data_IF_632391381983
#
_entry.id   IF_632391381983
#
_cell.length_a   1.000
_cell.length_b   1.000
_cell.length_c   1.000
_cell.angle_alpha   90.00
_cell.angle_beta   90.00
_cell.angle_gamma   90.00
#
_symmetry.space_group_name_H-M   'P 1'
#
loop_
_entity.id
_entity.type
_entity.pdbx_description
1 polymer ?
#
# COMPACT_ATOMS: atom_id res chain seq x y z
N UNK A 1 -2.53 -3.77 -0.95
CA UNK A 1 -3.01 -3.07 -1.77
C UNK A 1 -3.84 -3.90 -3.28
N UNK A 2 -4.68 -3.79 -4.27
CA UNK A 2 -5.28 -4.24 -5.17
C UNK A 2 -5.03 -3.21 -5.75
N UNK A 3 -4.52 -2.98 -6.93
CA UNK A 3 -4.55 -2.38 -8.71
C UNK A 3 -6.14 -2.20 -9.24
N UNK A 4 -6.31 -0.47 -9.37
CA UNK A 4 -8.18 -0.08 -9.66
C UNK A 4 -8.05 -0.78 -10.79
N UNK A 5 -9.40 -0.62 -10.99
CA UNK A 5 -10.02 -1.58 -12.22
C UNK A 5 -11.26 -0.94 -12.79
N UNK A 6 -11.46 -0.99 -14.37
CA UNK A 6 -12.88 -0.27 -14.48
C UNK A 6 -13.21 -1.34 -15.02
N UNK A 7 -14.35 -2.24 -15.26
CA UNK A 7 -15.07 -2.75 -16.10
C UNK A 7 -16.25 -2.22 -17.01
N UNK A 8 -16.17 -2.55 -18.25
CA UNK A 8 -17.22 -1.59 -18.80
C UNK A 8 -18.17 -2.54 -19.63
N UNK A 9 -19.63 -2.85 -19.89
CA UNK A 9 -19.97 -3.57 -20.47
C UNK A 9 -20.51 -2.79 -21.80
N UNK A 10 -20.83 -3.02 -23.23
CA UNK A 10 -21.30 -2.74 -24.36
C UNK A 10 -21.63 -3.63 -24.87
N UNK A 11 -22.57 -2.78 -26.50
CA UNK A 11 -22.79 -4.04 -27.19
C UNK A 11 -21.62 -3.79 -28.30
N UNK A 12 -21.36 -5.61 -28.82
CA UNK A 12 -20.55 -5.38 -30.44
C UNK A 12 -20.93 -4.68 -31.20
N UNK A 13 -19.72 -3.70 -31.45
CA UNK A 13 -19.53 -2.98 -32.60
C UNK A 13 -18.11 -3.34 -33.77
N UNK A 14 -18.25 -3.45 -34.76
CA UNK A 14 -17.73 -4.22 -35.83
C UNK A 14 -16.44 -2.57 -35.57
N UNK A 15 -16.36 -1.53 -35.29
CA UNK A 15 -15.70 -0.16 -35.41
C UNK A 15 -14.55 -0.22 -34.27
N UNK A 16 -15.01 -1.44 -33.44
CA UNK A 16 -14.21 -1.35 -31.86
C UNK A 16 -13.47 -2.34 -32.00
N UNK A 17 -12.50 -2.70 -31.93
CA UNK A 17 -11.59 -3.87 -31.52
C UNK A 17 -10.52 -3.38 -29.79
N UNK A 18 -11.29 -4.38 -29.12
CA UNK A 18 -10.43 -4.67 -27.91
C UNK A 18 -9.62 -5.74 -28.07
N UNK A 19 -8.58 -4.88 -28.25
CA UNK A 19 -7.15 -5.65 -27.73
C UNK A 19 -6.86 -5.91 -26.34
N UNK A 20 -5.93 -7.04 -26.30
CA UNK A 20 -5.50 -7.22 -24.99
C UNK A 20 -4.07 -6.12 -24.83
N UNK A 21 -3.99 -5.57 -23.86
CA UNK A 21 -3.21 -4.17 -23.66
C UNK A 21 -3.36 -2.69 -24.30
N UNK A 22 -4.38 -2.99 -24.88
CA UNK A 22 -5.42 -1.56 -25.41
C UNK A 22 -5.30 -0.79 -23.95
N UNK A 23 -5.31 0.54 -24.45
CA UNK A 23 -5.53 1.50 -23.41
C UNK A 23 -7.23 1.78 -23.50
N UNK A 24 -7.61 1.84 -21.92
CA UNK A 24 -9.16 2.04 -21.66
C UNK A 24 -8.87 3.16 -20.79
N UNK A 25 -9.16 4.41 -21.20
CA UNK A 25 -9.64 5.63 -20.55
C UNK A 25 -10.89 6.18 -20.07
N UNK A 26 -10.81 6.75 -18.67
CA UNK A 26 -12.29 7.08 -18.38
C UNK A 26 -12.18 8.78 -18.21
N UNK A 27 -12.68 9.40 -18.47
CA UNK A 27 -12.93 11.11 -17.94
C UNK A 27 -13.95 11.63 -17.78
N UNK A 28 -14.05 12.67 -16.86
CA UNK A 28 -15.29 13.27 -17.00
C UNK A 28 -14.15 14.84 -17.36
N UNK A 29 -15.88 15.54 -18.46
CA UNK A 29 -14.57 16.55 -19.02
C UNK A 29 -13.37 16.40 -19.15
N UNK A 30 -12.86 17.60 -17.84
CA UNK A 30 -11.48 17.53 -18.18
C UNK A 30 -10.40 17.04 -17.19
N UNK A 31 -11.28 15.97 -16.27
CA UNK A 31 -10.68 15.44 -15.33
C UNK A 31 -10.40 13.89 -15.76
N UNK A 32 -9.02 13.39 -15.57
CA UNK A 32 -8.80 11.82 -15.60
C UNK A 32 -9.61 11.13 -14.54
N UNK A 33 -10.46 9.61 -14.56
CA UNK A 33 -10.94 8.90 -13.89
C UNK A 33 -10.12 7.76 -13.53
N UNK A 34 -9.96 7.22 -14.93
CA UNK A 34 -9.28 6.16 -14.93
C UNK A 34 -8.53 6.36 -16.08
N UNK A 35 -7.38 5.48 -16.00
CA UNK A 35 -6.21 5.00 -17.36
C UNK A 35 -5.74 3.57 -16.75
N UNK A 36 -5.93 2.94 -17.56
CA UNK A 36 -5.49 1.66 -17.32
C UNK A 36 -5.60 0.43 -19.05
N UNK A 37 -4.82 -0.61 -18.73
CA UNK A 37 -4.80 -1.28 -20.08
C UNK A 37 -6.22 -2.69 -20.30
N UNK A 38 -6.57 -3.25 -21.02
CA UNK A 38 -6.91 -4.25 -21.66
C UNK A 38 -6.62 -5.71 -21.18
N UNK A 39 -7.15 -6.16 -20.13
CA UNK A 39 -6.60 -7.54 -19.97
C UNK A 39 -7.83 -8.79 -19.92
N UNK A 40 -8.44 -8.36 -20.04
CA UNK A 40 -10.24 -9.55 -20.40
C UNK A 40 -10.97 -8.81 -21.29
N UNK A 41 -11.53 -9.62 -22.10
CA UNK A 41 -12.22 -9.28 -23.16
C UNK A 41 -13.56 -10.54 -23.20
N UNK A 42 -14.86 -10.46 -22.95
CA UNK A 42 -15.95 -11.68 -22.75
C UNK A 42 -16.93 -11.01 -23.67
N UNK A 43 -17.22 -12.06 -24.63
CA UNK A 43 -18.62 -11.71 -25.08
C UNK A 43 -19.73 -13.12 -25.07
N UNK A 44 -20.91 -12.25 -25.12
CA UNK A 44 -22.09 -13.36 -24.82
C UNK A 44 -22.12 -13.64 -25.81
N UNK A 45 -23.59 -14.59 -26.15
CA UNK A 45 -24.27 -14.73 -27.48
C UNK A 45 -25.28 -13.71 -27.53
N UNK A 46 -26.08 -12.95 -26.85
CA UNK A 46 -26.61 -11.62 -26.61
C UNK A 46 -25.69 -10.47 -27.27
N UNK A 47 -24.35 -10.88 -27.74
CA UNK A 47 -23.84 -9.91 -28.40
C UNK A 47 -23.04 -8.58 -27.75
N UNK A 48 -23.21 -9.01 -26.20
CA UNK A 48 -22.76 -7.72 -25.31
C UNK A 48 -21.16 -8.51 -25.02
N UNK A 49 -20.14 -7.04 -25.18
CA UNK A 49 -18.82 -7.20 -24.55
C UNK A 49 -18.67 -6.89 -23.39
N UNK A 50 -18.07 -7.49 -23.12
CA UNK A 50 -17.20 -7.05 -21.17
C UNK A 50 -15.60 -6.89 -21.57
N UNK A 51 -15.39 -5.70 -20.82
CA UNK A 51 -14.32 -5.54 -21.33
C UNK A 51 -13.79 -4.99 -20.27
N UNK A 52 -12.32 -6.09 -18.83
CA UNK A 52 -11.89 -5.38 -17.56
C UNK A 52 -10.50 -4.87 -17.97
N UNK A 53 -10.31 -3.76 -17.57
CA UNK A 53 -8.33 -2.92 -17.55
C UNK A 53 -8.53 -2.72 -16.18
N UNK A 54 -7.03 -3.12 -15.83
CA UNK A 54 -6.53 -2.09 -14.85
C UNK A 54 -5.27 -1.33 -15.39
N UNK A 55 -5.18 -0.69 -13.60
CA UNK A 55 -4.39 0.42 -13.84
C UNK A 55 -2.91 -0.01 -13.73
N UNK A 56 -1.77 0.82 -14.21
CA UNK A 56 -0.51 0.25 -14.27
C UNK A 56 0.31 -0.46 -12.98
N UNK A 57 -0.89 -0.41 -11.81
CA UNK A 57 -0.04 -0.78 -10.29
C UNK A 57 -0.06 -2.53 -10.57
N UNK A 58 -0.84 -2.98 -11.77
CA UNK A 58 -1.23 -4.01 -11.98
C UNK A 58 -0.14 -4.86 -12.43
N UNK A 59 1.20 -4.08 -13.49
CA UNK A 59 2.20 -4.92 -13.98
C UNK A 59 3.23 -4.62 -12.69
N UNK A 60 3.41 -4.01 -11.61
CA UNK A 60 3.72 -4.06 -10.33
C UNK A 60 3.30 -5.52 -9.90
N UNK A 61 2.05 -5.56 -9.47
CA UNK A 61 1.62 -7.28 -8.96
C UNK A 61 1.67 -8.13 -10.27
N UNK A 62 2.23 -7.80 -11.25
CA UNK A 62 2.02 -9.25 -12.20
C UNK A 62 3.82 -9.71 -12.32
N UNK A 63 4.65 -8.87 -12.27
CA UNK A 63 6.48 -9.00 -12.06
C UNK A 63 6.59 -9.38 -10.86
N UNK A 64 7.85 -9.66 -10.96
CA UNK A 64 8.21 -10.28 -9.46
C UNK A 64 9.88 -10.59 -10.12
N UNK A 65 10.67 -9.81 -9.26
CA UNK A 65 12.50 -9.52 -9.39
C UNK A 65 13.05 -9.49 -7.87
N UNK A 66 14.53 -9.82 -8.21
CA UNK A 66 15.04 -9.83 -6.71
C UNK A 66 15.99 -8.31 -7.15
N UNK A 67 15.59 -7.43 -5.41
CA UNK A 67 16.46 -5.83 -5.39
C UNK A 67 17.43 -6.56 -3.93
N UNK A 68 18.22 -5.38 -4.43
CA UNK A 68 19.57 -5.24 -3.23
C UNK A 68 19.49 -3.82 -3.22
N UNK A 69 18.50 -3.27 -2.16
CA UNK A 69 18.98 -1.77 -1.93
C UNK A 69 19.65 -1.29 -0.78
N UNK A 70 20.69 -0.55 -1.12
CA UNK A 70 21.56 0.24 -0.11
C UNK A 70 21.06 1.81 -0.02
N UNK A 71 20.62 2.11 1.61
CA UNK A 71 20.84 3.82 1.76
C UNK A 71 19.69 4.46 0.46
N UNK A 72 18.64 3.18 -0.07
CA UNK A 72 17.82 3.80 -0.45
C UNK A 72 16.28 4.77 0.40
N UNK A 73 15.67 5.73 -0.16
CA UNK A 73 14.18 5.88 -0.10
C UNK A 73 13.30 5.01 -0.67
N UNK A 74 11.95 5.08 -0.28
CA UNK A 74 10.61 4.01 -0.96
C UNK A 74 10.47 5.01 -2.33
N UNK A 75 10.83 6.38 -2.55
CA UNK A 75 10.60 7.35 -3.30
C UNK A 75 11.81 6.95 -4.33
N UNK A 76 13.32 6.22 -3.97
CA UNK A 76 13.88 6.04 -4.92
C UNK A 76 13.67 4.97 -5.55
N UNK A 77 13.49 3.86 -4.12
CA UNK A 77 13.03 2.61 -4.81
C UNK A 77 12.20 2.53 -6.07
N UNK A 78 10.95 3.12 -5.50
CA UNK A 78 9.79 3.27 -7.14
C UNK A 78 10.32 3.53 -8.01
N UNK A 79 11.28 4.63 -8.04
CA UNK A 79 11.77 5.53 -9.28
C UNK A 79 12.57 4.33 -10.05
N UNK A 80 13.41 3.91 -9.03
CA UNK A 80 14.33 2.36 -10.20
C UNK A 80 13.31 1.69 -10.41
N UNK A 81 12.35 0.66 -9.95
CA UNK A 81 11.89 -0.45 -10.02
C UNK A 81 10.50 0.31 -11.75
N UNK A 82 10.37 1.33 -11.70
CA UNK A 82 9.67 1.93 -13.06
C UNK A 82 10.30 1.74 -14.26
N UNK A 83 11.48 2.94 -13.90
CA UNK A 83 12.56 2.56 -14.79
C UNK A 83 13.38 1.27 -15.33
N UNK A 84 13.48 0.47 -14.65
CA UNK A 84 13.23 -1.07 -15.08
C UNK A 84 12.56 -1.33 -15.73
N UNK A 85 11.47 -1.64 -15.44
CA UNK A 85 10.40 -1.95 -16.13
C UNK A 85 9.45 -0.93 -17.06
N UNK A 86 9.82 0.24 -17.28
CA UNK A 86 9.25 0.82 -18.48
C UNK A 86 7.91 1.35 -17.74
N UNK A 87 7.85 1.68 -16.85
CA UNK A 87 6.45 2.32 -16.20
C UNK A 87 6.44 4.00 -16.23
N UNK A 88 5.53 4.39 -16.83
CA UNK A 88 4.80 6.08 -15.92
C UNK A 88 5.38 6.32 -14.81
N UNK A 89 6.42 6.72 -14.32
CA UNK A 89 6.31 7.40 -12.80
C UNK A 89 6.02 8.97 -12.88
N UNK A 90 5.42 9.84 -11.86
CA UNK A 90 5.21 10.93 -12.01
C UNK A 90 6.03 11.79 -10.66
N UNK A 91 6.10 12.78 -10.76
CA UNK A 91 6.70 13.30 -9.34
C UNK A 91 6.44 12.90 -7.97
N UNK A 92 7.24 11.78 -7.08
CA UNK A 92 7.05 11.78 -6.03
C UNK A 92 7.53 12.60 -5.02
N UNK A 93 6.81 11.92 -3.84
CA UNK A 93 6.96 12.71 -2.20
C UNK A 93 8.28 12.26 -2.08
N UNK A 94 9.45 12.83 -1.62
CA UNK A 94 10.22 12.60 -0.92
C UNK A 94 9.93 12.22 0.62
N UNK A 95 9.95 10.61 0.92
CA UNK A 95 9.28 10.29 1.64
C UNK A 95 10.24 9.60 3.35
N UNK A 96 11.57 10.40 3.34
CA UNK A 96 12.97 11.15 4.35
C UNK A 96 12.97 9.89 4.83
N UNK A 97 12.87 8.71 4.77
CA UNK A 97 13.88 7.87 5.19
C UNK A 97 14.60 7.08 4.39
N UNK A 98 15.91 7.03 4.19
CA UNK A 98 16.84 6.13 3.45
C UNK A 98 16.80 4.54 4.32
N UNK A 99 16.62 3.73 3.92
CA UNK A 99 16.82 2.34 4.53
C UNK A 99 17.98 1.86 4.18
N UNK A 100 19.00 1.64 5.06
CA UNK A 100 20.01 1.48 5.50
C UNK A 100 20.22 -0.15 4.43
N UNK A 101 19.36 -1.02 4.38
CA UNK A 101 20.33 -2.30 3.50
C UNK A 101 18.42 -2.73 3.62
N UNK A 102 17.64 -3.13 2.19
CA UNK A 102 16.93 -4.23 1.82
C UNK A 102 17.20 -4.68 0.69
N UNK A 103 16.95 -6.60 1.40
CA UNK A 103 16.94 -7.51 0.14
C UNK A 103 15.98 -7.95 -0.35
N UNK A 104 15.29 -8.03 -1.01
CA UNK A 104 13.58 -8.52 -1.98
C UNK A 104 14.40 -9.56 -2.69
N UNK A 105 13.70 -10.75 -2.51
CA UNK A 105 14.17 -12.05 -3.49
C UNK A 105 12.66 -12.45 -3.81
N UNK A 106 13.06 -12.75 -5.46
CA UNK A 106 11.61 -13.33 -6.01
C UNK A 106 10.02 -12.81 -5.30
N UNK A 107 9.97 -11.62 -4.91
CA UNK A 107 8.79 -10.55 -4.31
C UNK A 107 8.44 -9.99 -5.71
N UNK A 108 6.94 -9.72 -5.80
CA UNK A 108 6.29 -8.95 -6.54
C UNK A 108 6.78 -7.82 -6.37
N UNK A 109 6.83 -6.79 -7.64
CA UNK A 109 7.48 -5.57 -7.74
C UNK A 109 6.32 -4.41 -6.38
N UNK A 110 5.31 -4.58 -6.79
CA UNK A 110 4.17 -3.85 -5.53
C UNK A 110 4.32 -3.97 -4.24
N UNK A 111 5.01 -5.38 -3.64
CA UNK A 111 5.04 -5.96 -2.37
C UNK A 111 6.76 -4.74 -2.16
N UNK A 112 7.38 -5.22 -3.15
CA UNK A 112 8.83 -4.59 -2.78
C UNK A 112 8.62 -2.96 -2.31
N UNK A 113 7.99 -2.15 -3.11
CA UNK A 113 7.64 -0.99 -2.87
C UNK A 113 6.73 -1.12 -1.07
N UNK A 114 5.73 -1.81 -1.47
CA UNK A 114 5.03 -1.70 0.07
C UNK A 114 6.11 -1.78 1.31
N UNK A 115 6.69 -2.64 1.15
CA UNK A 115 8.22 -2.87 2.43
C UNK A 115 8.55 -1.74 2.49
N UNK A 116 9.19 -1.23 1.52
CA UNK A 116 9.80 -0.11 1.41
C UNK A 116 9.14 1.47 1.78
N UNK A 117 7.96 1.36 2.23
CA UNK A 117 6.63 2.05 2.53
C UNK A 117 6.98 1.70 4.00
N UNK A 118 6.70 0.54 4.54
CA UNK A 118 6.46 0.14 6.13
C UNK A 118 6.97 0.25 6.63
N UNK A 119 9.02 0.01 6.11
CA UNK A 119 9.93 0.71 6.76
C UNK A 119 10.08 2.12 6.99
N UNK A 120 9.29 3.05 6.12
CA UNK A 120 9.46 4.27 6.15
C UNK A 120 8.51 5.02 7.54
N UNK A 121 7.46 4.03 7.20
CA UNK A 121 5.76 4.36 8.29
C UNK A 121 6.71 4.05 9.65
N UNK A 122 7.66 2.59 9.81
CA UNK A 122 7.94 2.52 11.19
C UNK A 122 9.01 3.55 11.67
N UNK A 123 9.40 4.12 10.88
CA UNK A 123 10.62 5.04 11.19
C UNK A 123 10.52 6.73 11.55
N UNK A 124 9.72 7.00 10.30
CA UNK A 124 9.17 8.48 10.21
C UNK A 124 7.82 8.59 11.10
N UNK A 125 7.16 7.70 11.09
CA UNK A 125 5.51 7.96 11.75
C UNK A 125 4.69 8.49 10.38
N UNK A 126 4.36 8.63 9.42
CA UNK A 126 4.16 8.72 8.34
C UNK A 126 3.80 7.72 7.15
N UNK A 127 2.92 7.47 6.80
CA UNK A 127 1.71 6.75 6.01
C UNK A 127 2.17 7.65 4.42
N UNK A 128 2.61 6.59 3.70
CA UNK A 128 2.65 7.25 1.99
C UNK A 128 1.68 6.01 1.87
N UNK A 129 0.74 6.48 0.58
CA UNK A 129 0.57 5.33 -0.34
C UNK A 129 0.70 5.70 -1.91
N UNK A 130 1.29 4.40 -2.53
CA UNK A 130 1.25 4.16 -3.47
C UNK A 130 -0.23 4.14 -4.05
N UNK A 131 -0.26 5.09 -5.82
CA UNK A 131 -1.18 4.85 -6.42
C UNK A 131 -1.49 4.98 -7.74
N UNK A 132 -1.93 5.01 -8.92
CA UNK A 132 -1.57 5.14 -10.15
C UNK A 132 -2.96 6.75 -10.32
N UNK A 133 -2.14 7.69 -10.83
CA UNK A 133 -2.57 9.36 -10.72
C UNK A 133 -2.61 9.42 -12.71
N UNK A 134 -3.59 8.34 -13.45
CA UNK A 134 -4.28 8.43 -14.48
C UNK A 134 -3.34 8.35 -15.35
N UNK A 135 -2.78 7.32 -14.86
CA UNK A 135 -1.48 6.36 -15.93
C UNK A 135 -0.15 6.49 -15.48
N UNK A 136 0.12 7.20 -14.57
CA UNK A 136 1.55 7.69 -13.67
C UNK A 136 1.47 7.27 -12.17
N UNK A 137 2.24 6.70 -11.83
CA UNK A 137 2.55 6.27 -10.78
C UNK A 137 2.87 7.12 -9.63
N UNK A 138 2.34 7.20 -8.51
CA UNK A 138 2.40 8.71 -7.55
C UNK A 138 2.80 7.55 -6.09
N UNK A 139 3.31 8.41 -5.35
CA UNK A 139 3.67 7.87 -3.87
C UNK A 139 3.41 9.66 -3.35
N UNK A 140 2.14 9.59 -2.41
CA UNK A 140 1.49 10.42 -1.66
C UNK A 140 1.88 10.06 0.02
N UNK A 141 1.72 11.51 0.79
CA UNK A 141 1.71 11.41 2.37
C UNK A 141 0.45 11.25 2.52
N UNK A 142 -0.15 10.68 3.27
CA UNK A 142 -1.60 10.40 3.35
C UNK A 142 -2.33 11.67 3.88
N UNK A 143 -1.22 12.16 4.75
CA UNK A 143 -1.89 13.49 5.66
C UNK A 143 -1.96 14.51 4.76
N UNK A 144 -1.63 14.77 3.66
CA UNK A 144 -1.70 15.62 2.96
C UNK A 144 -2.79 15.50 1.58
N UNK A 145 -3.46 14.35 1.73
CA UNK A 145 -4.29 13.94 0.56
C UNK A 145 -5.51 13.54 1.16
N UNK A 146 -6.16 14.90 2.46
CA UNK A 146 -7.17 15.25 2.73
C UNK A 146 -8.18 15.21 2.15
N UNK A 147 -9.15 14.88 1.80
CA UNK A 147 -10.40 15.69 0.98
C UNK A 147 -11.27 16.69 2.02
N UNK A 148 -11.42 18.15 1.42
CA UNK A 148 -12.82 18.58 2.17
C UNK A 148 -13.77 18.08 1.69
N UNK A 149 -14.21 16.88 2.01
CA UNK A 149 -15.52 15.93 2.04
C UNK A 149 -15.76 15.95 3.53
N UNK A 150 -16.70 16.40 3.64
CA UNK A 150 -17.73 15.94 5.02
C UNK A 150 -18.93 14.37 4.78
N UNK A 151 -18.34 13.42 5.29
CA UNK A 151 -19.17 11.92 5.22
C UNK A 151 -19.68 12.11 6.56
N UNK A 152 -21.40 12.27 6.65
CA UNK A 152 -21.74 11.75 7.90
C UNK A 152 -23.38 12.16 7.82
N UNK A 153 -24.21 12.62 9.01
CA UNK A 153 -25.89 12.52 9.14
C UNK A 153 -25.79 14.09 8.13
N UNK A 154 -27.01 13.60 7.56
CA UNK A 154 -27.09 14.92 6.23
C UNK A 154 -26.34 15.45 5.43
N UNK A 155 -25.27 14.07 5.17
CA UNK A 155 -24.68 14.71 3.61
C UNK A 155 -24.88 12.96 2.47
N UNK A 156 -23.96 13.06 1.89
CA UNK A 156 -24.10 11.89 1.34
C UNK A 156 -24.14 10.51 1.57
N UNK A 157 -23.85 10.47 2.78
CA UNK A 157 -23.95 9.06 3.39
C UNK A 157 -25.17 8.35 3.44
N UNK A 158 -25.31 7.08 3.11
CA UNK A 158 -26.46 6.17 2.93
C UNK A 158 -26.57 5.16 3.83
N UNK A 159 -25.72 5.07 4.64
CA UNK A 159 -25.54 3.62 5.66
C UNK A 159 -23.48 3.88 6.14
N UNK A 160 -23.80 2.90 7.16
CA UNK A 160 -22.25 2.94 7.74
C UNK A 160 -22.53 1.59 8.78
N UNK A 161 -20.31 0.95 8.51
CA UNK A 161 -20.33 -0.22 9.78
C UNK A 161 -19.10 0.59 10.36
N UNK A 162 -19.01 -0.14 11.47
CA UNK A 162 -17.84 0.48 12.48
C UNK A 162 -17.45 -0.91 12.67
N UNK A 163 -16.01 -1.32 12.86
CA UNK A 163 -15.47 -2.26 13.84
C UNK A 163 -14.27 -1.99 14.17
N UNK A 164 -14.39 -2.55 15.34
CA UNK A 164 -12.94 -2.69 15.82
C UNK A 164 -12.91 -4.21 16.28
N UNK A 165 -10.99 -4.22 16.70
CA UNK A 165 -11.29 -5.71 16.39
C UNK A 165 -9.21 -5.38 17.05
N UNK A 166 -9.00 -6.56 17.61
CA UNK A 166 -8.11 -6.58 17.77
C UNK A 166 -6.90 -8.36 17.59
N UNK A 167 -7.77 -8.76 16.70
CA UNK A 167 -7.36 -9.73 15.77
C UNK A 167 -6.61 -10.14 15.02
N UNK A 168 -6.17 -8.88 14.34
CA UNK A 168 -5.24 -9.24 13.36
C UNK A 168 -4.35 -7.63 13.38
N UNK A 169 -3.18 -8.46 13.00
CA UNK A 169 -1.49 -7.10 13.35
C UNK A 169 -1.87 -6.56 14.74
N UNK A 170 -2.78 -6.89 15.99
CA UNK A 170 -2.50 -6.08 17.11
C UNK A 170 -1.31 -7.12 17.54
N UNK A 171 -0.69 -6.57 18.45
CA UNK A 171 0.94 -6.94 19.39
C UNK A 171 1.08 -5.93 20.18
N UNK A 172 0.68 -6.35 21.67
CA UNK A 172 1.24 -5.21 23.02
C UNK A 172 2.50 -6.15 23.49
N UNK A 173 3.56 -6.92 22.40
CA UNK A 173 4.67 -7.71 23.07
C UNK A 173 5.42 -7.61 21.41
N UNK A 174 5.95 -6.63 21.62
CA UNK A 174 7.11 -6.77 20.34
C UNK A 174 8.71 -7.60 20.79
N UNK A 175 9.15 -8.73 20.20
CA UNK A 175 10.53 -9.32 20.22
C UNK A 175 11.24 -9.62 19.17
N UNK A 176 12.12 -8.37 19.30
CA UNK A 176 13.32 -8.22 18.75
C UNK A 176 14.25 -9.04 19.00
N UNK A 177 14.80 -9.76 18.11
CA UNK A 177 16.35 -10.86 18.19
C UNK A 177 17.18 -10.61 17.10
N UNK A 178 18.56 -9.95 17.86
CA UNK A 178 19.95 -10.46 16.51
C UNK A 178 20.49 -11.29 16.86
N UNK A 179 21.19 -11.81 15.89
CA UNK A 179 22.83 -12.75 15.85
C UNK A 179 23.64 -12.14 16.33
N UNK A 180 24.26 -12.11 17.20
CA UNK A 180 25.37 -12.10 17.46
C UNK A 180 26.80 -12.63 17.61
N UNK A 181 27.09 -12.08 15.89
CA UNK A 181 28.44 -13.00 15.59
C UNK A 181 29.71 -13.10 16.40
N UNK A 182 30.24 -12.41 17.72
CA UNK A 182 31.27 -12.06 18.28
C UNK A 182 31.16 -13.09 19.42
N UNK A 183 29.57 -13.34 20.07
CA UNK A 183 29.20 -14.14 21.00
C UNK A 183 28.83 -15.92 20.66
N UNK A 184 28.42 -15.90 19.45
CA UNK A 184 27.16 -16.54 18.90
C UNK A 184 26.23 -17.01 19.46
N UNK A 185 25.70 -16.39 20.10
CA UNK A 185 24.33 -16.18 21.35
C UNK A 185 23.34 -14.67 20.35
N UNK A 186 22.12 -15.00 20.20
CA UNK A 186 21.33 -14.19 20.22
C UNK A 186 21.20 -13.12 21.41
N UNK A 187 21.04 -11.99 21.17
CA UNK A 187 20.82 -10.83 22.06
C UNK A 187 19.44 -10.48 21.58
N UNK A 188 18.41 -10.49 22.35
CA UNK A 188 17.51 -9.97 22.80
C UNK A 188 16.75 -8.74 23.76
N UNK A 189 15.87 -8.27 22.81
CA UNK A 189 15.18 -6.97 23.66
C UNK A 189 13.49 -7.42 23.38
N UNK A 190 13.03 -6.44 24.30
CA UNK A 190 11.22 -6.91 24.71
C UNK A 190 10.82 -5.61 24.71
N UNK A 191 9.90 -5.32 24.36
CA UNK A 191 9.02 -4.21 24.16
C UNK A 191 7.51 -4.38 24.60
N UNK A 192 6.94 -3.95 25.50
CA UNK A 192 5.90 -4.68 25.78
C UNK A 192 4.67 -3.45 26.59
N UNK A 193 3.61 -3.60 26.54
CA UNK A 193 2.70 -2.90 27.33
C UNK A 193 1.34 -3.81 28.08
N UNK A 194 2.02 -3.58 29.29
CA UNK A 194 1.21 -4.75 30.96
C UNK A 194 -0.27 -4.13 30.67
N UNK A 195 -0.26 -3.09 30.69
CA UNK A 195 -2.29 -2.92 30.76
C UNK A 195 -2.66 -3.43 29.71
N UNK A 196 -2.31 -3.49 28.56
CA UNK A 196 -3.12 -3.93 27.32
C UNK A 196 -2.98 -5.74 27.46
N UNK A 197 -1.55 -6.30 27.79
CA UNK A 197 -1.69 -7.85 28.12
C UNK A 197 -2.22 -8.06 28.98
N UNK A 198 -2.71 -7.31 30.40
CA UNK A 198 -4.21 -7.94 31.08
C UNK A 198 -5.12 -7.92 30.38
N UNK A 199 -5.74 -6.46 29.09
CA UNK A 199 -6.59 -6.78 28.81
C UNK A 199 -7.09 -7.74 27.42
N UNK A 200 -6.17 -7.91 27.03
CA UNK A 200 -6.27 -8.68 26.02
C UNK A 200 -5.14 -10.01 25.87
N UNK A 201 -4.78 -10.94 27.07
CA UNK A 201 -3.74 -11.43 26.79
C UNK A 201 -2.74 -11.03 25.95
N UNK A 202 -1.69 -11.73 26.21
CA UNK A 202 -0.19 -11.59 25.44
C UNK A 202 -0.35 -11.82 23.94
N UNK A 203 -0.12 -11.07 23.10
CA UNK A 203 0.06 -10.79 21.09
C UNK A 203 0.78 -10.56 21.11
N UNK A 204 1.82 -11.63 20.87
CA UNK A 204 3.44 -10.92 20.56
C UNK A 204 3.65 -11.36 19.46
N UNK A 205 4.43 -9.95 18.35
CA UNK A 205 5.01 -10.15 17.31
C UNK A 205 6.64 -10.72 17.70
N UNK A 206 7.39 -11.14 16.81
CA UNK A 206 9.02 -11.52 16.59
C UNK A 206 9.50 -11.30 15.54
N UNK A 207 10.09 -9.99 15.47
CA UNK A 207 11.32 -10.13 14.17
C UNK A 207 12.95 -10.75 14.24
N UNK A 208 13.40 -10.53 13.61
CA UNK A 208 15.11 -10.49 13.01
C UNK A 208 15.72 -9.20 13.10
N UNK A 209 15.88 -8.50 13.56
CA UNK A 209 16.94 -7.44 13.04
C UNK A 209 17.64 -7.59 12.32
N UNK A 210 17.62 -6.95 10.99
CA UNK A 210 18.97 -6.78 10.04
C UNK A 210 20.16 -6.21 10.67
N UNK A 211 21.29 -7.09 10.05
CA UNK A 211 22.72 -7.18 10.23
C UNK A 211 23.04 -5.51 10.17
N UNK A 212 23.95 -5.19 11.45
CA UNK A 212 24.26 -3.90 11.38
C UNK A 212 23.59 -2.05 12.14
N UNK A 213 22.72 -2.79 12.25
CA UNK A 213 21.34 -1.97 13.88
C UNK A 213 22.55 -1.78 14.77
N UNK A 214 22.40 -0.64 15.48
CA UNK A 214 23.30 -0.82 16.93
C UNK A 214 21.48 -0.93 17.74
N UNK A 215 22.60 -0.99 18.93
CA UNK A 215 21.36 -1.28 20.33
C UNK A 215 20.33 -0.23 20.29
N UNK A 216 20.54 1.34 20.36
CA UNK A 216 19.95 2.37 20.06
C UNK A 216 18.94 2.26 18.78
N UNK A 217 19.41 1.92 17.82
CA UNK A 217 18.65 2.07 16.63
C UNK A 217 17.37 0.52 16.87
N UNK A 218 17.41 -0.68 17.71
CA UNK A 218 17.00 -1.67 17.97
C UNK A 218 16.10 -0.94 19.27
N UNK A 219 16.26 -0.68 19.89
CA UNK A 219 15.76 -0.27 21.34
C UNK A 219 14.65 1.22 20.02
N UNK A 220 14.65 2.31 19.31
CA UNK A 220 14.02 2.87 18.82
C UNK A 220 12.69 2.10 17.59
N UNK A 221 13.12 1.31 17.10
CA UNK A 221 12.85 0.53 16.39
C UNK A 221 11.72 -0.52 17.02
N UNK A 222 11.67 -0.94 17.99
CA UNK A 222 11.12 -1.88 19.06
C UNK A 222 9.98 -1.06 20.08
N UNK A 223 10.24 0.52 20.14
CA UNK A 223 9.10 1.07 20.62
C UNK A 223 8.43 1.50 19.91
N UNK A 224 9.14 1.91 18.93
CA UNK A 224 7.89 2.13 17.64
C UNK A 224 7.10 1.07 16.66
N UNK A 225 7.76 0.01 16.75
CA UNK A 225 6.31 -1.03 16.16
C UNK A 225 5.47 -0.92 17.81
N UNK A 226 5.63 -0.98 18.87
CA UNK A 226 4.97 -1.08 20.06
C UNK A 226 3.91 -0.10 20.31
N UNK A 227 4.52 1.12 19.47
CA UNK A 227 3.30 2.14 19.35
C UNK A 227 2.05 1.96 18.44
N UNK A 228 3.46 1.41 17.03
CA UNK A 228 2.19 1.51 15.87
C UNK A 228 1.28 0.37 15.65
N UNK A 229 1.57 -1.00 16.50
CA UNK A 229 1.06 -2.10 16.67
C UNK A 229 -0.11 -2.20 18.28
N UNK A 230 0.54 -1.70 19.32
CA UNK A 230 -0.53 -2.04 20.52
C UNK A 230 -1.54 -0.83 20.37
N UNK A 231 -2.73 -1.32 19.55
CA UNK A 231 -4.07 -0.77 19.79
C UNK A 231 -4.57 -1.55 18.63
N UNK A 232 -5.96 -1.31 19.30
CA UNK A 232 -7.03 -2.25 18.23
C UNK A 232 -7.01 -1.46 16.90
N UNK A 233 -7.57 -2.20 15.65
CA UNK A 233 -7.58 -1.77 14.62
C UNK A 233 -8.92 -1.52 14.41
N UNK A 234 -9.73 -0.54 13.79
CA UNK A 234 -10.44 0.28 13.52
C UNK A 234 -10.82 0.37 11.96
N UNK A 235 -11.81 0.17 11.77
CA UNK A 235 -12.36 -0.28 10.44
C UNK A 235 -13.64 0.74 10.41
N UNK A 236 -13.89 1.65 9.64
CA UNK A 236 -15.38 2.12 9.27
C UNK A 236 -15.26 2.41 7.61
N UNK A 237 -16.41 1.44 7.63
CA UNK A 237 -17.55 1.51 5.75
C UNK A 237 -18.23 2.12 6.07
N UNK A 238 -18.13 3.22 4.65
CA UNK A 238 -19.53 4.31 4.46
C UNK A 238 -19.98 4.06 3.12
N UNK A 239 -21.40 3.67 3.12
CA UNK A 239 -22.14 3.50 1.80
C UNK A 239 -22.88 5.33 2.02
N UNK A 240 -21.95 5.81 0.60
CA UNK A 240 -22.62 7.52 0.10
C UNK A 240 -22.71 7.14 -1.16
N UNK A 241 -23.20 8.27 -1.61
CA UNK A 241 -23.89 8.80 -3.31
C UNK A 241 -22.01 8.86 -3.39
N UNK A 242 -22.10 8.91 -4.72
CA UNK A 242 -20.74 8.63 -5.70
C UNK A 242 -20.45 10.09 -6.00
N UNK A 243 -19.22 10.37 -5.63
CA UNK A 243 -18.20 11.34 -5.59
C UNK A 243 -17.13 11.12 -6.20
N UNK A 244 -16.64 11.63 -6.90
CA UNK A 244 -15.84 11.45 -8.03
C UNK A 244 -14.01 12.16 -7.96
N UNK A 245 -14.05 12.69 -6.49
CA UNK A 245 -12.91 12.77 -5.94
C UNK A 245 -12.22 11.90 -5.19
N UNK A 246 -13.11 11.17 -4.41
CA UNK A 246 -13.07 9.76 -3.59
C UNK A 246 -12.01 9.03 -4.15
N UNK A 247 -11.03 8.40 -3.72
CA UNK A 247 -9.59 7.82 -4.27
C UNK A 247 -9.31 7.01 -2.59
N UNK A 248 -8.77 5.61 -3.35
CA UNK A 248 -7.89 4.60 -2.21
C UNK A 248 -6.74 5.87 -2.13
N UNK A 249 -6.42 5.84 -0.92
CA UNK A 249 -5.14 6.52 -0.02
C UNK A 249 -5.56 8.24 0.45
N UNK A 250 -6.59 8.36 -0.07
CA UNK A 250 -6.85 9.58 0.26
C UNK A 250 -7.67 9.77 2.40
N UNK A 251 -7.72 10.73 2.50
CA UNK A 251 -8.17 11.04 3.90
C UNK A 251 -9.39 12.00 3.77
N UNK A 252 -10.53 11.17 4.56
CA UNK A 252 -11.68 12.39 4.83
C UNK A 252 -11.80 13.06 5.86
#
# INVERSE_FOLDING_TARGET
GTPASLELTTLADSNVAWAHGGILALKDDKNGLFYGYVVKVSQNEKGQVTVTAYDQTWYLKKNKETYVFANKRADEILTQIAADFDLNCGALENTGYAIPSMVEDGQTLFDIVLTALDHTLVHVGKMYVLWDDFGSLRITDVAKSKLELFVGDRSMATGYTYESEVDSETYNKIKLVRDNKTTGKRDVYIFQDSDNMTLWGVLQDYETVQDGMNEAQIKEHGSQMLELYNRPKKSFEVKALLDLSVRAGRAL
#
